data_IF_165184882073
#
_entry.id   IF_165184882073
#
_cell.length_a   1.000
_cell.length_b   1.000
_cell.length_c   1.000
_cell.angle_alpha   90.00
_cell.angle_beta   90.00
_cell.angle_gamma   90.00
#
_symmetry.space_group_name_H-M   'P 1'
#
loop_
_entity.id
_entity.type
_entity.pdbx_description
1 polymer ?
#
# COMPACT_ATOMS: atom_id res chain seq x y z
N UNK A 1 7.81 -4.90 -15.18
CA UNK A 1 7.48 -6.51 -14.28
C UNK A 1 5.89 -6.01 -13.66
N UNK A 2 5.29 -6.96 -14.15
CA UNK A 2 3.75 -6.73 -13.09
C UNK A 2 3.49 -8.09 -12.69
N UNK A 3 3.21 -8.36 -11.69
CA UNK A 3 3.00 -9.30 -10.50
C UNK A 3 2.07 -9.21 -10.22
N UNK A 4 1.07 -10.14 -10.05
CA UNK A 4 0.13 -10.63 -9.38
C UNK A 4 0.37 -11.69 -8.14
N UNK A 5 0.15 -11.76 -7.12
CA UNK A 5 0.31 -12.51 -6.58
C UNK A 5 -0.96 -13.04 -5.56
N UNK A 6 -1.80 -14.51 -6.19
CA UNK A 6 -2.93 -14.82 -6.25
C UNK A 6 -2.38 -15.37 -4.47
N UNK A 7 -3.30 -15.20 -3.54
CA UNK A 7 -3.62 -15.96 -2.19
C UNK A 7 -4.98 -16.42 -1.92
N UNK A 8 -4.91 -17.27 -1.20
CA UNK A 8 -6.03 -17.53 -0.80
C UNK A 8 -7.47 -17.25 -0.60
N UNK A 9 -8.08 -17.19 -0.83
CA UNK A 9 -10.02 -16.43 -0.06
C UNK A 9 -9.96 -16.25 1.04
N UNK A 10 -9.30 -17.52 1.78
CA UNK A 10 -9.63 -17.51 3.16
C UNK A 10 -8.30 -17.06 4.17
N UNK A 11 -7.02 -16.14 3.28
CA UNK A 11 -6.38 -15.57 4.39
C UNK A 11 -6.60 -15.05 5.30
N UNK A 12 -7.89 -14.46 5.81
CA UNK A 12 -8.50 -13.46 6.42
C UNK A 12 -9.43 -14.32 7.21
N UNK A 13 -9.83 -15.75 7.23
CA UNK A 13 -10.41 -16.04 7.49
C UNK A 13 -10.74 -15.94 9.15
N UNK A 14 -9.21 -16.16 9.54
CA UNK A 14 -8.78 -16.27 11.23
C UNK A 14 -8.32 -14.89 11.37
N UNK A 15 -8.04 -13.87 10.64
CA UNK A 15 -7.84 -12.51 11.77
C UNK A 15 -8.83 -11.95 12.36
N UNK A 16 -7.98 -10.94 13.33
CA UNK A 16 -8.89 -11.05 15.05
C UNK A 16 -8.56 -9.37 14.12
N UNK A 17 -8.48 -8.74 13.03
CA UNK A 17 -7.54 -7.31 12.92
C UNK A 17 -6.27 -6.95 13.29
N UNK A 18 -5.68 -5.68 12.55
CA UNK A 18 -4.87 -6.02 12.95
C UNK A 18 -4.39 -4.01 12.16
N UNK A 19 -3.40 -3.38 12.18
CA UNK A 19 -2.81 -2.62 11.45
C UNK A 19 -2.94 -2.19 10.15
N UNK A 20 -3.14 -3.44 9.55
CA UNK A 20 -3.42 -3.34 8.32
C UNK A 20 -4.58 -4.15 8.17
N UNK A 21 -5.71 -2.84 7.72
CA UNK A 21 -7.34 -3.27 7.61
C UNK A 21 -7.55 -3.90 6.73
N UNK A 22 -7.62 -5.90 6.68
CA UNK A 22 -8.30 -6.69 5.95
C UNK A 22 -9.45 -7.21 6.27
N UNK A 23 -10.80 -7.57 5.80
CA UNK A 23 -11.35 -8.57 6.17
C UNK A 23 -12.15 -9.85 5.27
N UNK A 24 -12.36 -10.91 5.74
CA UNK A 24 -12.50 -11.84 4.75
C UNK A 24 -13.45 -11.71 3.69
N UNK A 25 -14.36 -10.64 3.50
CA UNK A 25 -15.70 -10.18 2.82
C UNK A 25 -14.78 -9.58 1.41
N UNK A 26 -13.45 -9.00 1.59
CA UNK A 26 -12.65 -8.67 0.61
C UNK A 26 -10.90 -9.41 0.31
N UNK A 27 -11.54 -10.59 -0.23
CA UNK A 27 -10.15 -11.67 -0.67
C UNK A 27 -9.17 -10.89 -1.48
N UNK A 28 -7.71 -10.67 -0.89
CA UNK A 28 -6.63 -10.07 -0.77
C UNK A 28 -5.60 -10.54 -2.46
N UNK A 29 -5.46 -10.04 -3.37
CA UNK A 29 -4.65 -10.24 -4.13
C UNK A 29 -3.65 -9.49 -4.45
N UNK A 30 -2.23 -8.95 -4.14
CA UNK A 30 -1.66 -7.67 -4.14
C UNK A 30 -1.21 -7.61 -5.92
N UNK A 31 -0.87 -6.85 -5.87
CA UNK A 31 -0.66 -6.16 -7.24
C UNK A 31 0.91 -5.39 -7.38
N UNK A 32 1.91 -6.08 -7.31
CA UNK A 32 3.31 -5.60 -7.26
C UNK A 32 3.40 -5.09 -9.11
N UNK A 33 4.12 -4.23 -8.69
CA UNK A 33 4.71 -3.16 -10.17
C UNK A 33 5.96 -2.81 -9.52
N UNK A 34 6.94 -3.08 -11.01
CA UNK A 34 8.45 -3.11 -10.67
C UNK A 34 8.82 -3.06 -12.44
N UNK A 35 10.00 -1.16 -11.95
CA UNK A 35 10.58 -1.27 -12.94
C UNK A 35 11.96 -0.75 -12.43
N UNK A 36 12.78 -1.77 -13.33
CA UNK A 36 14.18 -1.69 -13.14
C UNK A 36 14.85 -0.76 -14.53
N UNK A 37 15.83 0.02 -13.99
CA UNK A 37 16.77 0.74 -15.01
C UNK A 37 18.38 0.80 -14.35
N UNK A 38 18.72 1.42 -15.29
CA UNK A 38 20.45 1.12 -14.68
C UNK A 38 20.90 2.80 -15.15
N UNK A 39 20.43 3.68 -15.95
CA UNK A 39 21.15 4.98 -15.80
C UNK A 39 20.14 5.59 -14.73
N UNK A 40 21.13 6.58 -13.78
CA UNK A 40 20.69 7.52 -12.64
C UNK A 40 20.20 8.67 -13.29
N UNK A 41 20.66 9.51 -14.10
CA UNK A 41 19.78 10.23 -15.07
C UNK A 41 18.49 10.14 -15.27
N UNK A 42 17.83 8.62 -15.31
CA UNK A 42 16.29 8.38 -15.41
C UNK A 42 15.57 8.20 -14.69
N UNK A 43 16.15 8.21 -13.04
CA UNK A 43 15.56 8.19 -12.25
C UNK A 43 14.08 9.16 -11.97
N UNK A 44 13.72 10.22 -12.42
CA UNK A 44 13.11 11.05 -12.00
C UNK A 44 11.58 10.50 -13.33
N UNK A 45 12.36 10.19 -14.70
CA UNK A 45 11.19 9.47 -15.60
C UNK A 45 10.55 8.03 -15.33
N UNK A 46 11.81 7.35 -14.37
CA UNK A 46 11.13 5.68 -13.76
C UNK A 46 10.37 6.09 -13.03
N UNK A 47 10.42 6.77 -12.17
CA UNK A 47 9.57 7.05 -10.84
C UNK A 47 8.14 7.78 -11.55
N UNK A 48 7.70 8.69 -12.25
CA UNK A 48 6.71 8.73 -13.25
C UNK A 48 6.24 8.23 -14.39
N UNK A 49 6.89 7.17 -14.45
CA UNK A 49 6.73 6.02 -15.75
C UNK A 49 5.76 5.05 -14.97
N UNK A 50 6.20 4.77 -13.23
CA UNK A 50 6.02 3.56 -12.84
C UNK A 50 4.59 3.84 -12.17
N UNK A 51 4.52 5.90 -11.65
CA UNK A 51 3.67 6.40 -11.03
C UNK A 51 2.40 6.07 -12.13
N UNK A 52 2.19 6.39 -13.22
CA UNK A 52 1.14 7.00 -14.01
C UNK A 52 0.93 5.32 -14.73
N UNK A 53 1.78 4.47 -14.46
CA UNK A 53 0.50 2.95 -14.99
C UNK A 53 0.09 2.14 -13.42
N UNK A 54 0.84 2.92 -12.29
CA UNK A 54 -0.19 2.43 -11.49
C UNK A 54 -1.42 2.57 -11.13
N UNK A 55 -1.24 4.13 -11.50
CA UNK A 55 -2.52 4.75 -11.76
C UNK A 55 -3.52 4.28 -12.89
N UNK A 56 -2.95 4.29 -13.83
CA UNK A 56 -3.83 3.40 -15.27
C UNK A 56 -4.29 2.01 -15.40
N UNK A 57 -3.50 0.97 -14.25
CA UNK A 57 -3.62 -0.26 -13.78
C UNK A 57 -5.10 -0.11 -12.84
N UNK A 58 -5.40 0.94 -12.02
CA UNK A 58 -5.62 1.04 -11.04
C UNK A 58 -7.14 1.77 -11.28
N UNK A 59 -7.53 2.62 -11.85
CA UNK A 59 -8.39 2.93 -13.00
C UNK A 59 -9.34 2.38 -13.89
N UNK A 60 -8.50 1.08 -14.63
CA UNK A 60 -8.85 0.01 -15.47
C UNK A 60 -10.01 -0.79 -14.38
N UNK A 61 -9.48 -1.27 -13.49
CA UNK A 61 -9.56 -2.57 -11.96
C UNK A 61 -10.82 -2.06 -11.70
N UNK A 62 -10.85 -0.38 -11.54
CA UNK A 62 -12.35 -0.05 -10.67
C UNK A 62 -13.29 -0.24 -11.97
N UNK A 63 -12.84 0.07 -12.88
CA UNK A 63 -13.27 0.40 -14.14
C UNK A 63 -14.24 -1.30 -14.71
N UNK A 64 -13.68 -2.21 -14.69
CA UNK A 64 -13.86 -3.26 -14.61
C UNK A 64 -14.51 -4.34 -13.16
N UNK A 65 -14.80 -3.62 -12.16
CA UNK A 65 -15.53 -3.54 -10.96
C UNK A 65 -14.58 -5.01 -10.35
N UNK A 66 -13.13 -5.25 -10.43
CA UNK A 66 -11.82 -5.44 -9.77
C UNK A 66 -11.32 -4.82 -8.70
N UNK A 67 -11.51 -3.44 -8.57
CA UNK A 67 -11.43 -2.60 -7.47
C UNK A 67 -12.00 -1.74 -7.08
N UNK A 68 -11.94 -0.64 -6.10
CA UNK A 68 -12.50 0.63 -5.96
C UNK A 68 -11.47 1.50 -5.44
N UNK A 69 -11.81 2.58 -5.16
CA UNK A 69 -10.58 3.88 -5.08
C UNK A 69 -10.06 4.10 -4.05
N UNK A 70 -10.78 3.08 -2.97
CA UNK A 70 -9.97 3.25 -1.33
C UNK A 70 -9.74 1.98 -0.88
N UNK A 71 -9.08 1.12 -1.93
CA UNK A 71 -8.54 -0.38 -1.52
C UNK A 71 -7.69 0.08 -1.01
N UNK A 72 -7.00 -0.72 -0.39
CA UNK A 72 -6.68 -1.04 1.00
C UNK A 72 -5.04 -1.45 0.01
N UNK A 73 -3.70 -0.86 -0.06
CA UNK A 73 -2.65 -0.83 -0.64
C UNK A 73 -1.82 -1.48 0.42
N UNK A 74 -0.68 -3.00 -0.14
CA UNK A 74 -0.07 -3.16 0.69
C UNK A 74 1.14 -2.64 0.95
N UNK A 75 1.23 -2.27 2.32
CA UNK A 75 2.39 -1.45 3.34
C UNK A 75 3.87 -1.63 2.24
N UNK A 76 4.18 -2.61 2.19
CA UNK A 76 5.65 -3.23 1.22
C UNK A 76 5.76 -3.13 -0.10
N UNK A 77 4.55 -2.40 -0.78
CA UNK A 77 4.64 -2.04 -2.28
C UNK A 77 3.88 -0.99 -2.80
N UNK A 78 3.66 -0.01 -1.83
CA UNK A 78 2.95 1.41 -1.58
C UNK A 78 4.06 2.36 -2.22
N UNK A 79 3.91 3.18 -3.14
CA UNK A 79 5.04 3.54 -3.75
C UNK A 79 5.07 4.78 -2.62
N UNK A 80 6.03 5.53 -2.91
CA UNK A 80 6.40 7.05 -2.18
C UNK A 80 5.36 7.69 -2.45
N UNK A 81 4.81 8.73 -1.24
CA UNK A 81 3.61 9.61 -0.86
C UNK A 81 2.28 9.17 -0.99
N UNK A 82 2.23 7.17 -0.96
CA UNK A 82 1.27 7.70 -1.04
C UNK A 82 0.21 7.52 0.21
N UNK A 83 -1.19 8.03 0.49
CA UNK A 83 -1.80 8.71 1.21
C UNK A 83 -1.93 7.69 2.62
N UNK A 84 -1.50 7.52 4.25
CA UNK A 84 -1.73 6.73 5.08
C UNK A 84 -2.98 5.82 4.81
N UNK A 85 -4.64 6.78 4.44
CA UNK A 85 -5.80 6.33 4.90
C UNK A 85 -5.73 5.01 3.50
N UNK A 86 -4.95 5.23 2.49
CA UNK A 86 -4.69 3.66 1.68
C UNK A 86 -4.07 2.87 2.43
N UNK A 87 -3.58 2.93 3.23
CA UNK A 87 -2.37 1.51 3.65
C UNK A 87 -3.34 1.15 5.02
N UNK A 88 -3.74 1.93 6.26
CA UNK A 88 -4.23 1.85 7.12
C UNK A 88 -5.69 1.93 7.72
N UNK A 89 -6.42 2.67 6.47
CA UNK A 89 -8.03 2.69 6.60
C UNK A 89 -8.18 3.22 8.09
N UNK A 90 -8.99 3.07 8.35
CA UNK A 90 -9.87 3.67 10.02
C UNK A 90 -9.12 3.50 11.16
N UNK A 91 -7.94 2.21 10.94
CA UNK A 91 -6.54 1.97 11.87
C UNK A 91 -6.00 3.22 12.48
N UNK A 92 -5.75 4.35 11.46
CA UNK A 92 -4.58 5.34 11.10
C UNK A 92 -5.06 6.55 12.31
N UNK A 93 -5.89 6.91 12.95
CA UNK A 93 -6.17 7.26 14.35
C UNK A 93 -5.71 6.70 15.48
N UNK A 94 -5.83 5.05 15.65
CA UNK A 94 -4.91 4.28 16.64
C UNK A 94 -3.10 4.29 16.83
N UNK A 95 -3.17 3.90 15.39
CA UNK A 95 -1.77 4.43 14.93
C UNK A 95 -1.18 5.31 15.20
N UNK A 96 -1.51 6.71 15.34
CA UNK A 96 -1.21 7.95 15.48
C UNK A 96 -0.80 7.92 17.36
N UNK A 97 -1.90 7.17 17.68
CA UNK A 97 -2.01 7.38 19.29
C UNK A 97 -1.15 6.66 19.80
N UNK A 98 -0.94 5.70 18.96
CA UNK A 98 0.34 4.81 19.36
C UNK A 98 1.75 5.08 19.42
N UNK A 99 1.56 5.45 18.44
CA UNK A 99 2.77 6.38 17.94
C UNK A 99 3.20 7.83 19.24
N UNK A 100 2.16 8.53 19.38
CA UNK A 100 2.65 9.34 20.14
C UNK A 100 2.95 8.96 21.76
N UNK A 101 2.32 7.80 22.36
CA UNK A 101 2.69 6.90 23.14
C UNK A 101 3.67 6.50 23.23
N UNK A 102 4.10 5.83 22.11
CA UNK A 102 5.34 5.09 22.31
C UNK A 102 6.48 5.28 21.76
N UNK A 103 6.49 6.30 20.70
CA UNK A 103 7.71 6.79 19.89
C UNK A 103 7.76 8.71 20.15
N UNK A 104 6.80 9.17 21.41
CA UNK A 104 6.50 10.88 21.52
C UNK A 104 7.60 11.40 21.10
N UNK A 105 9.55 10.79 21.10
CA UNK A 105 10.37 11.65 20.34
C UNK A 105 10.63 11.74 18.67
N UNK A 106 9.61 10.82 18.30
CA UNK A 106 10.04 10.59 16.76
C UNK A 106 11.43 9.92 16.46
N UNK A 107 11.66 9.44 17.11
CA UNK A 107 13.20 8.72 17.03
C UNK A 107 12.84 7.40 15.44
N UNK A 108 12.45 7.03 15.53
CA UNK A 108 11.60 5.51 14.72
C UNK A 108 10.84 6.30 13.17
N UNK A 109 11.22 7.96 13.19
CA UNK A 109 10.91 8.80 12.30
C UNK A 109 12.26 8.54 11.13
N UNK A 110 13.41 8.32 11.91
CA UNK A 110 14.67 8.35 11.23
C UNK A 110 14.86 6.76 10.52
N UNK A 111 13.53 6.11 10.67
CA UNK A 111 14.12 4.64 10.35
C UNK A 111 13.22 4.96 8.84
N UNK A 112 13.41 3.69 8.05
CA UNK A 112 12.82 3.45 7.11
C UNK A 112 11.02 3.44 7.23
N UNK A 113 9.92 3.50 6.08
CA UNK A 113 8.62 3.25 6.49
C UNK A 113 7.84 4.59 6.03
N UNK A 114 6.66 4.41 6.53
CA UNK A 114 5.18 4.93 6.61
C UNK A 114 5.59 6.36 8.34
N UNK A 115 5.28 7.67 7.88
CA UNK A 115 5.10 8.03 9.02
C UNK A 115 3.83 8.80 9.26
N UNK A 116 3.55 8.52 10.70
CA UNK A 116 2.64 8.24 11.08
C UNK A 116 1.84 9.95 11.84
#
# INVERSE_FOLDING_TARGET
>A
MFTIEPLYSSIFDHSTGGAYPHTAAEPWTPFNLFLGYTDPASDAAAMAAIQLAASVIHQTAIAEGQSTPDAILDINYAGLGTNLTLLYGDNLPSLRTLRAKYDPNNLLNLTGGWKL
#
